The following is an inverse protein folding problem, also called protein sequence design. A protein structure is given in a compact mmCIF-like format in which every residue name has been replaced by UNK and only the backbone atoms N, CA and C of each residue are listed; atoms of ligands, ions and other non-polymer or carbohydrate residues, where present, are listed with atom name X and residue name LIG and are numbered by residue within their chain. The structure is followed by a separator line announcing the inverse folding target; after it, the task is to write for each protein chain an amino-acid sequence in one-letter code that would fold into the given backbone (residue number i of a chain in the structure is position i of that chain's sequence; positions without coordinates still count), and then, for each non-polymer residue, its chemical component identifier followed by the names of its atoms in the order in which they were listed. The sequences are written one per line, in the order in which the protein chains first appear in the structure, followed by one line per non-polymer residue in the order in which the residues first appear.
data_IF_108568159500
#
_entry.id   IF_108568159500
#
_cell.length_a   1.000
_cell.length_b   1.000
_cell.length_c   1.000
_cell.angle_alpha   90.00
_cell.angle_beta   90.00
_cell.angle_gamma   90.00
#
_symmetry.space_group_name_H-M   'P 1'
#
loop_
_entity.id
_entity.type
_entity.pdbx_description
1 polymer ?
#
# COMPACT_ATOMS: atom_id res chain seq x y z
N UNK A 1 80.65 -32.85 17.95
CA UNK A 1 79.59 -32.17 18.21
C UNK A 1 79.56 -30.94 16.97
N UNK A 2 78.27 -31.47 16.19
CA UNK A 2 78.73 -30.89 14.66
C UNK A 2 78.13 -29.85 14.49
N UNK A 3 77.79 -29.23 13.71
CA UNK A 3 77.82 -27.88 13.04
C UNK A 3 76.27 -27.56 12.87
N UNK A 4 75.33 -26.43 13.35
CA UNK A 4 74.14 -25.96 13.10
C UNK A 4 74.00 -25.78 11.31
N UNK A 5 73.05 -26.24 10.60
CA UNK A 5 72.19 -26.65 9.39
C UNK A 5 71.10 -25.33 9.67
N UNK A 6 71.08 -24.00 9.11
CA UNK A 6 69.97 -23.29 9.04
C UNK A 6 69.72 -23.12 7.79
N UNK A 7 69.14 -23.88 7.08
CA UNK A 7 69.09 -23.50 5.62
C UNK A 7 67.60 -22.22 5.54
N UNK A 8 68.45 -21.27 5.20
CA UNK A 8 67.92 -20.20 4.43
C UNK A 8 66.85 -20.42 3.16
N UNK A 9 65.76 -20.30 3.22
CA UNK A 9 64.59 -20.20 2.38
C UNK A 9 64.60 -18.76 1.48
N UNK A 10 65.53 -18.63 0.91
CA UNK A 10 65.45 -17.14 -0.32
C UNK A 10 64.03 -16.99 -0.68
N UNK A 11 63.96 -15.83 -0.32
CA UNK A 11 62.30 -15.40 -0.70
C UNK A 11 62.45 -14.09 -2.18
N UNK A 12 62.45 -15.11 -3.57
CA UNK A 12 62.84 -14.35 -4.83
C UNK A 12 61.92 -12.73 -4.74
N UNK A 13 62.22 -11.77 -4.29
CA UNK A 13 62.08 -10.36 -4.54
C UNK A 13 62.08 -10.57 -5.78
N UNK A 14 60.85 -10.80 -6.14
CA UNK A 14 60.52 -9.97 -7.38
C UNK A 14 60.34 -8.53 -7.57
N UNK A 15 61.87 -7.92 -8.07
CA UNK A 15 62.09 -6.67 -8.46
C UNK A 15 61.50 -6.17 -9.85
N UNK A 16 60.04 -6.05 -9.61
CA UNK A 16 59.30 -5.34 -10.17
C UNK A 16 59.88 -3.49 -10.00
N UNK A 17 60.83 -3.38 -10.78
CA UNK A 17 61.05 -1.43 -10.69
C UNK A 17 59.26 -0.74 -10.60
N UNK A 18 59.54 0.10 -9.36
CA UNK A 18 58.71 0.94 -9.15
C UNK A 18 59.00 2.18 -10.13
N UNK A 19 59.22 2.14 -11.58
CA UNK A 19 59.48 3.23 -11.92
C UNK A 19 58.03 4.31 -11.20
N UNK A 20 58.47 5.13 -10.44
CA UNK A 20 57.54 6.25 -9.81
C UNK A 20 57.71 7.47 -10.92
N UNK A 21 56.72 7.62 -11.89
CA UNK A 21 56.38 8.50 -12.95
C UNK A 21 55.49 9.66 -12.29
N UNK A 22 56.07 10.53 -12.15
CA UNK A 22 55.12 11.80 -11.43
C UNK A 22 53.88 12.40 -12.48
N UNK A 23 54.37 11.87 -13.68
CA UNK A 23 53.10 11.78 -14.92
C UNK A 23 51.87 10.77 -14.73
N UNK A 24 52.01 9.49 -13.94
CA UNK A 24 51.15 8.48 -14.49
C UNK A 24 50.30 9.03 -13.15
N UNK A 25 51.04 9.62 -11.91
CA UNK A 25 50.01 10.43 -10.61
C UNK A 25 49.30 11.08 -11.60
N UNK A 26 49.43 12.47 -11.93
CA UNK A 26 48.65 13.31 -12.59
C UNK A 26 47.59 12.67 -13.85
N UNK A 27 48.01 12.15 -14.62
CA UNK A 27 47.38 11.04 -15.38
C UNK A 27 46.05 10.74 -14.83
N UNK A 28 46.24 10.27 -13.79
CA UNK A 28 45.54 9.22 -13.25
C UNK A 28 44.53 10.11 -12.31
N UNK A 29 45.00 11.63 -12.11
CA UNK A 29 43.82 12.20 -11.39
C UNK A 29 42.82 13.09 -12.52
N UNK A 30 43.70 13.13 -13.42
CA UNK A 30 43.12 13.96 -14.93
C UNK A 30 41.75 12.49 -15.84
N UNK A 31 42.23 11.15 -15.05
CA UNK A 31 41.22 10.39 -15.44
C UNK A 31 40.07 10.67 -14.53
N UNK A 32 40.71 10.56 -13.16
CA UNK A 32 39.58 10.66 -12.12
C UNK A 32 38.82 11.62 -12.29
N UNK A 33 38.83 12.88 -12.83
CA UNK A 33 37.83 14.26 -12.51
C UNK A 33 37.24 14.21 -13.73
N UNK A 34 37.68 13.50 -15.09
CA UNK A 34 37.01 13.32 -15.79
C UNK A 34 36.03 12.46 -15.44
N UNK A 35 35.97 11.13 -15.06
CA UNK A 35 35.21 10.05 -14.63
C UNK A 35 33.84 10.59 -13.94
N UNK A 36 34.54 11.31 -12.79
CA UNK A 36 33.22 11.82 -12.13
C UNK A 36 32.21 13.31 -12.81
N UNK A 37 33.13 14.13 -13.46
CA UNK A 37 32.34 14.78 -14.48
C UNK A 37 31.09 13.77 -15.42
N UNK A 38 31.80 13.14 -16.15
CA UNK A 38 30.84 12.25 -17.28
C UNK A 38 30.00 11.72 -15.60
N UNK A 39 30.49 10.70 -14.89
CA UNK A 39 29.11 10.74 -13.72
C UNK A 39 28.19 11.23 -13.44
N UNK A 40 28.71 13.19 -13.19
CA UNK A 40 27.90 13.85 -12.29
C UNK A 40 26.43 14.30 -14.28
N UNK A 41 27.18 14.68 -15.07
CA UNK A 41 26.61 14.42 -16.35
C UNK A 41 25.26 13.06 -16.43
N UNK A 42 25.86 12.49 -16.63
CA UNK A 42 25.10 10.50 -16.34
C UNK A 42 23.62 10.85 -15.36
N UNK A 43 24.37 11.34 -14.40
CA UNK A 43 23.66 11.52 -13.01
C UNK A 43 22.38 11.95 -13.39
N UNK A 44 22.42 13.33 -13.56
CA UNK A 44 21.95 14.64 -14.00
C UNK A 44 20.68 13.91 -15.17
N UNK A 45 21.34 13.62 -16.33
CA UNK A 45 20.46 12.89 -17.55
C UNK A 45 19.31 11.75 -17.08
N UNK A 46 19.89 10.96 -16.06
CA UNK A 46 18.86 9.83 -15.53
C UNK A 46 17.79 10.33 -14.70
N UNK A 47 18.01 11.47 -14.17
CA UNK A 47 17.32 12.21 -13.20
C UNK A 47 16.12 13.07 -13.75
N UNK A 48 17.03 13.89 -14.81
CA UNK A 48 15.79 14.16 -16.12
C UNK A 48 15.07 13.25 -16.97
N UNK A 49 15.62 11.93 -17.13
CA UNK A 49 14.85 11.05 -18.07
C UNK A 49 13.69 10.20 -17.52
N UNK A 50 13.57 10.25 -15.84
CA UNK A 50 13.28 9.46 -14.93
C UNK A 50 12.03 10.86 -14.57
N UNK A 51 12.08 11.81 -14.47
CA UNK A 51 10.86 13.08 -14.37
C UNK A 51 10.53 13.35 -15.32
N UNK A 52 11.10 13.56 -17.00
CA UNK A 52 9.89 13.28 -18.22
C UNK A 52 9.04 11.79 -18.09
N UNK A 53 9.79 10.92 -18.04
CA UNK A 53 8.98 9.78 -18.16
C UNK A 53 7.44 9.69 -17.31
N UNK A 54 7.96 10.16 -15.85
CA UNK A 54 6.97 10.57 -14.70
C UNK A 54 5.68 11.04 -15.43
N UNK A 55 6.32 12.63 -15.99
CA UNK A 55 5.74 13.70 -16.64
C UNK A 55 4.71 12.93 -18.10
N UNK A 56 5.32 11.93 -18.59
CA UNK A 56 4.69 11.74 -19.99
C UNK A 56 3.46 10.80 -19.60
N UNK A 57 4.04 9.09 -17.97
CA UNK A 57 2.95 8.74 -17.89
C UNK A 57 1.75 9.26 -17.40
N UNK A 58 1.58 10.41 -16.51
CA UNK A 58 0.74 11.28 -15.89
C UNK A 58 0.08 11.56 -16.91
N UNK A 59 0.42 12.59 -17.85
CA UNK A 59 -0.12 12.66 -19.66
C UNK A 59 -1.00 12.04 -19.99
N UNK A 60 -0.48 10.41 -20.06
CA UNK A 60 -0.68 9.60 -20.89
C UNK A 60 -1.64 8.92 -19.85
N UNK A 61 -2.10 9.00 -18.71
CA UNK A 61 -2.73 8.67 -17.67
C UNK A 61 -4.34 9.45 -17.57
N UNK A 62 -3.76 10.81 -17.72
CA UNK A 62 -4.98 11.86 -17.82
C UNK A 62 -5.90 12.05 -18.78
N UNK A 63 -5.18 12.04 -19.83
CA UNK A 63 -5.01 11.64 -21.38
C UNK A 63 -6.86 10.52 -21.03
N UNK A 64 -6.45 9.19 -21.03
CA UNK A 64 -6.79 7.85 -21.08
C UNK A 64 -7.87 7.99 -19.53
N UNK A 65 -8.24 8.32 -18.99
CA UNK A 65 -9.41 8.50 -17.48
C UNK A 65 -10.12 10.44 -18.28
N UNK A 66 -9.93 10.71 -19.76
CA UNK A 66 -10.55 11.80 -20.09
C UNK A 66 -11.72 10.96 -21.06
N UNK A 67 -10.38 10.03 -21.78
CA UNK A 67 -11.20 9.11 -22.97
C UNK A 67 -11.95 7.89 -22.41
N UNK A 68 -11.63 7.33 -21.48
CA UNK A 68 -12.69 6.58 -20.66
C UNK A 68 -13.28 6.92 -19.40
N UNK A 69 -14.05 7.54 -19.69
CA UNK A 69 -14.99 7.89 -18.21
C UNK A 69 -15.46 6.55 -17.56
N UNK A 70 -15.54 6.88 -16.16
CA UNK A 70 -16.18 5.80 -15.04
C UNK A 70 -17.60 5.38 -15.51
N UNK A 71 -17.56 4.34 -15.85
CA UNK A 71 -19.21 4.06 -15.23
C UNK A 71 -19.43 3.03 -13.99
N UNK A 72 -20.75 2.97 -13.32
CA UNK A 72 -21.17 2.41 -12.79
C UNK A 72 -21.25 0.70 -12.80
N UNK A 73 -20.67 -0.30 -12.04
CA UNK A 73 -20.89 -1.26 -11.71
C UNK A 73 -22.18 -1.82 -11.45
N UNK A 74 -23.11 -2.22 -11.50
CA UNK A 74 -24.16 -3.07 -10.71
C UNK A 74 -24.11 -4.64 -10.83
N UNK A 75 -24.82 -4.93 -9.46
CA UNK A 75 -24.99 -6.81 -9.75
C UNK A 75 -23.67 -7.42 -9.63
N UNK A 76 -22.29 -6.90 -8.82
CA UNK A 76 -20.92 -7.50 -8.51
C UNK A 76 -21.37 -8.97 -7.83
N UNK A 77 -22.73 -8.79 -6.74
CA UNK A 77 -22.87 -9.85 -5.82
C UNK A 77 -23.74 -10.68 -6.63
N UNK A 78 -24.09 -10.69 -7.72
CA UNK A 78 -25.43 -11.56 -8.18
C UNK A 78 -24.51 -13.01 -8.50
N UNK A 79 -23.67 -13.33 -8.75
CA UNK A 79 -22.77 -14.14 -9.08
C UNK A 79 -22.78 -14.95 -7.71
N UNK A 80 -23.31 -14.71 -6.76
CA UNK A 80 -23.12 -15.46 -4.90
C UNK A 80 -24.78 -15.88 -5.01
N UNK A 81 -24.94 -17.31 -5.50
CA UNK A 81 -26.29 -18.03 -5.33
C UNK A 81 -26.26 -18.92 -4.30
N UNK A 82 -25.40 -18.76 -3.73
CA UNK A 82 -25.77 -20.18 -2.53
C UNK A 82 -26.60 -19.37 -1.77
N UNK A 83 -27.42 -20.45 -0.96
CA UNK A 83 -28.53 -20.32 0.09
C UNK A 83 -27.71 -19.96 1.29
N UNK A 84 -28.28 -18.75 1.71
CA UNK A 84 -27.52 -17.72 2.77
C UNK A 84 -26.72 -17.54 2.69
N UNK A 85 -26.62 -17.10 1.66
CA UNK A 85 -25.46 -15.64 0.68
C UNK A 85 -25.80 -14.66 0.35
N UNK A 86 -26.94 -14.10 1.12
CA UNK A 86 -28.08 -12.91 0.86
C UNK A 86 -27.50 -11.79 1.18
N UNK A 87 -27.20 -11.69 2.50
CA UNK A 87 -25.97 -10.49 3.43
C UNK A 87 -24.80 -10.05 2.78
N UNK A 88 -24.40 -11.32 2.15
CA UNK A 88 -22.84 -11.19 1.63
C UNK A 88 -22.97 -10.39 -0.24
N UNK A 89 -23.84 -11.36 -0.70
CA UNK A 89 -24.21 -10.42 -2.29
C UNK A 89 -24.75 -9.16 -2.19
N UNK A 90 -26.05 -8.88 -1.18
CA UNK A 90 -26.23 -7.56 -0.61
C UNK A 90 -25.32 -6.49 -0.40
N UNK A 91 -24.25 -6.79 0.22
CA UNK A 91 -23.35 -6.28 0.84
C UNK A 91 -22.32 -6.00 -0.34
N UNK A 92 -21.92 -6.81 -1.78
CA UNK A 92 -20.85 -6.43 -2.48
C UNK A 92 -22.31 -5.50 -3.37
N UNK A 93 -23.53 -5.64 -3.98
CA UNK A 93 -23.82 -4.68 -4.12
C UNK A 93 -24.21 -3.32 -4.21
N UNK A 94 -23.89 -2.85 -2.60
CA UNK A 94 -24.07 -1.92 -1.95
C UNK A 94 -23.04 -1.72 -1.62
N UNK A 95 -21.52 -1.66 -2.98
CA UNK A 95 -20.74 -0.98 -2.74
C UNK A 95 -20.57 -0.22 -4.18
N UNK A 96 -20.20 1.30 -3.92
CA UNK A 96 -20.62 1.48 -5.34
C UNK A 96 -19.04 1.14 -6.21
N UNK A 97 -18.91 -0.07 -6.86
CA UNK A 97 -17.99 0.03 -7.59
C UNK A 97 -18.78 0.65 -9.10
N UNK A 98 -17.33 0.72 -9.97
CA UNK A 98 -17.27 1.50 -10.84
C UNK A 98 -16.03 1.16 -12.00
N UNK A 99 -15.56 1.35 -13.38
CA UNK A 99 -14.80 0.74 -13.87
C UNK A 99 -15.02 1.69 -15.32
N UNK A 100 -13.70 2.03 -15.73
CA UNK A 100 -13.62 2.09 -17.09
C UNK A 100 -12.99 1.23 -18.17
N UNK A 101 -13.09 0.15 -18.22
CA UNK A 101 -13.59 -0.92 -19.08
C UNK A 101 -14.89 -1.55 -19.11
N UNK A 102 -16.01 -0.96 -19.79
CA UNK A 102 -16.93 -1.48 -20.11
C UNK A 102 -17.52 -3.23 -20.64
N UNK A 103 -18.17 -3.81 -19.77
CA UNK A 103 -18.01 -4.93 -20.23
C UNK A 103 -16.73 -6.06 -19.67
N UNK A 104 -15.53 -5.64 -18.57
CA UNK A 104 -14.71 -6.16 -18.34
C UNK A 104 -15.08 -7.33 -16.82
N UNK A 105 -14.75 -8.86 -17.50
CA UNK A 105 -14.07 -9.39 -16.72
C UNK A 105 -13.02 -9.69 -15.90
N UNK A 106 -12.27 -8.25 -15.99
CA UNK A 106 -11.34 -9.05 -15.09
C UNK A 106 -11.06 -7.92 -13.47
N UNK A 107 -11.25 -8.51 -12.62
CA UNK A 107 -11.84 -7.59 -11.30
C UNK A 107 -10.45 -7.08 -11.03
N UNK A 108 -9.73 -6.75 -11.57
CA UNK A 108 -8.89 -6.14 -11.46
C UNK A 108 -9.07 -4.20 -11.54
N UNK A 109 -10.00 -4.34 -12.70
CA UNK A 109 -10.33 -3.00 -13.72
C UNK A 109 -11.39 -2.67 -12.85
N UNK A 110 -11.92 -3.34 -12.07
CA UNK A 110 -13.64 -3.27 -11.04
C UNK A 110 -13.06 -2.58 -10.16
N UNK A 111 -13.26 -1.46 -9.33
CA UNK A 111 -12.90 -0.66 -8.38
C UNK A 111 -13.93 0.49 -7.47
N UNK A 112 -13.58 0.40 -6.61
CA UNK A 112 -14.54 1.28 -5.37
C UNK A 112 -13.81 2.54 -4.78
N UNK A 113 -14.05 3.81 -4.37
CA UNK A 113 -13.57 4.87 -4.11
C UNK A 113 -13.01 4.71 -2.29
N UNK A 114 -12.37 4.31 -1.88
CA UNK A 114 -12.14 4.72 -0.33
C UNK A 114 -11.08 6.01 -0.06
N UNK A 115 -11.64 7.30 -0.34
CA UNK A 115 -11.31 8.44 -0.05
C UNK A 115 -10.42 8.55 -1.62
N UNK A 116 -9.27 8.85 -1.66
CA UNK A 116 -8.76 9.03 -3.22
C UNK A 116 -8.01 7.80 -3.53
N UNK A 117 -8.41 6.68 -2.56
CA UNK A 117 -7.86 5.52 -2.82
C UNK A 117 -8.67 4.37 -3.71
N UNK A 118 -8.23 3.86 -4.78
CA UNK A 118 -8.90 2.71 -6.04
C UNK A 118 -8.67 1.55 -4.73
N UNK A 119 -9.84 0.58 -4.18
CA UNK A 119 -9.91 -0.45 -3.91
C UNK A 119 -10.08 -1.29 -5.07
N UNK A 120 -9.52 -2.67 -5.41
CA UNK A 120 -10.45 -2.95 -6.57
C UNK A 120 -10.88 -4.52 -6.08
N UNK A 121 -11.80 -4.97 -6.88
CA UNK A 121 -12.81 -5.53 -6.88
C UNK A 121 -11.51 -6.75 -6.75
N UNK A 122 -10.61 -7.82 -7.17
CA UNK A 122 -9.42 -8.00 -7.10
C UNK A 122 -9.66 -8.78 -5.26
N UNK A 123 -8.76 -7.35 -5.40
CA UNK A 123 -8.69 -7.13 -3.62
C UNK A 123 -10.00 -7.38 -2.48
N UNK A 124 -10.86 -6.83 -2.48
CA UNK A 124 -12.02 -7.15 -1.85
C UNK A 124 -12.60 -8.53 -1.95
N UNK A 125 -12.56 -9.70 -3.33
CA UNK A 125 -12.54 -11.07 -3.57
C UNK A 125 -11.58 -11.55 -2.25
N UNK A 126 -10.17 -11.67 -2.94
CA UNK A 126 -9.13 -11.96 -1.99
C UNK A 126 -9.32 -12.08 -0.52
N UNK A 127 -9.75 -11.10 -0.28
CA UNK A 127 -10.16 -10.75 1.58
C UNK A 127 -11.17 -11.45 2.08
N UNK A 128 -12.21 -11.45 1.18
CA UNK A 128 -13.94 -12.40 1.41
C UNK A 128 -13.45 -13.51 1.22
N UNK A 129 -12.60 -14.10 0.40
CA UNK A 129 -12.59 -15.38 0.44
C UNK A 129 -11.72 -15.85 1.67
N UNK A 130 -10.58 -15.41 1.90
CA UNK A 130 -9.64 -15.27 3.55
C UNK A 130 -10.54 -14.97 4.28
N UNK A 131 -11.08 -14.60 4.24
CA UNK A 131 -12.22 -14.52 5.77
C UNK A 131 -13.11 -15.77 5.79
N UNK A 132 -13.88 -15.80 4.77
CA UNK A 132 -14.62 -16.84 4.65
C UNK A 132 -14.14 -18.52 5.22
N UNK A 133 -12.88 -18.76 4.65
CA UNK A 133 -11.97 -19.13 5.07
C UNK A 133 -11.38 -19.77 6.32
N UNK A 134 -11.11 -18.82 6.63
CA UNK A 134 -10.94 -18.97 8.76
C UNK A 134 -11.84 -18.97 9.30
N UNK A 135 -13.10 -18.05 8.89
CA UNK A 135 -14.39 -18.68 9.60
C UNK A 135 -14.86 -19.96 9.56
N UNK A 136 -14.65 -20.82 8.62
CA UNK A 136 -14.92 -21.97 8.48
C UNK A 136 -13.88 -23.32 9.23
N UNK A 137 -12.83 -22.22 9.47
CA UNK A 137 -11.74 -22.82 10.07
C UNK A 137 -12.08 -22.92 11.96
N UNK A 138 -12.33 -21.63 11.81
CA UNK A 138 -12.71 -21.61 13.39
C UNK A 138 -14.69 -22.58 13.86
N UNK A 139 -15.14 -22.18 13.37
CA UNK A 139 -16.91 -22.47 13.60
C UNK A 139 -16.89 -24.43 13.31
N UNK A 140 -15.84 -24.80 12.96
CA UNK A 140 -15.69 -26.62 12.68
C UNK A 140 -15.33 -26.99 14.37
N UNK A 141 -15.64 -26.22 15.40
CA UNK A 141 -14.84 -26.29 16.54
C UNK A 141 -16.39 -25.88 17.44
N UNK A 142 -17.74 -25.25 16.57
CA UNK A 142 -18.57 -24.71 17.16
C UNK A 142 -19.92 -25.36 17.03
N UNK A 143 -20.15 -26.23 16.28
CA UNK A 143 -21.12 -27.53 15.64
C UNK A 143 -22.28 -26.46 15.10
N UNK A 144 -22.43 -25.36 14.25
CA UNK A 144 -23.14 -24.09 14.15
C UNK A 144 -23.60 -24.38 12.12
N UNK A 145 -24.25 -23.91 11.73
CA UNK A 145 -24.22 -24.19 10.23
C UNK A 145 -23.44 -22.89 9.41
N UNK A 146 -22.35 -23.42 9.90
CA UNK A 146 -21.00 -22.46 9.28
C UNK A 146 -20.99 -21.74 8.13
N UNK A 147 -22.24 -22.11 7.01
CA UNK A 147 -22.36 -21.21 5.43
C UNK A 147 -22.59 -19.94 6.07
N UNK A 148 -24.31 -19.91 6.35
CA UNK A 148 -24.80 -18.99 6.78
C UNK A 148 -24.18 -18.14 8.16
N UNK A 149 -23.49 -18.57 9.12
CA UNK A 149 -23.36 -17.88 9.81
C UNK A 149 -21.77 -16.65 9.65
N UNK A 150 -20.83 -17.68 8.69
CA UNK A 150 -19.91 -16.73 7.96
C UNK A 150 -20.68 -15.83 7.08
N UNK A 151 -21.42 -16.42 6.04
CA UNK A 151 -21.51 -15.29 4.78
C UNK A 151 -22.69 -14.43 5.98
N UNK A 152 -23.24 -14.32 6.74
CA UNK A 152 -24.13 -13.18 7.54
C UNK A 152 -23.06 -12.55 8.04
N UNK A 153 -21.85 -12.90 8.96
CA UNK A 153 -21.13 -11.77 9.67
C UNK A 153 -20.10 -10.91 8.82
N UNK A 154 -19.47 -11.61 7.57
CA UNK A 154 -18.82 -11.15 6.24
C UNK A 154 -19.52 -9.80 6.04
N UNK A 155 -21.18 -10.56 5.45
CA UNK A 155 -21.84 -9.46 4.72
C UNK A 155 -21.96 -8.39 5.87
N UNK A 156 -22.49 -8.73 6.85
CA UNK A 156 -22.56 -7.56 7.78
C UNK A 156 -21.56 -6.85 8.29
N UNK A 157 -20.02 -7.13 8.13
CA UNK A 157 -18.96 -6.31 8.15
C UNK A 157 -18.63 -5.75 6.49
N UNK A 158 -19.05 -6.38 5.50
CA UNK A 158 -18.79 -5.59 4.28
C UNK A 158 -19.81 -4.43 4.31
N UNK A 159 -21.61 -4.79 4.72
CA UNK A 159 -22.15 -3.87 4.03
C UNK A 159 -22.01 -2.81 5.65
N UNK A 160 -21.53 -2.64 5.89
CA UNK A 160 -20.79 -1.43 7.44
C UNK A 160 -20.00 -0.70 6.43
N UNK A 161 -18.94 -1.62 5.84
CA UNK A 161 -17.92 -0.54 5.28
C UNK A 161 -18.57 -0.16 3.83
N UNK A 162 -19.43 -0.97 3.35
CA UNK A 162 -19.77 0.09 2.23
C UNK A 162 -20.77 1.38 2.68
N UNK A 163 -21.67 1.12 3.87
CA UNK A 163 -22.18 2.08 4.20
C UNK A 163 -21.20 3.42 4.27
N UNK A 164 -19.67 2.95 5.02
CA UNK A 164 -18.78 3.80 5.81
C UNK A 164 -18.50 4.46 4.17
N UNK A 165 -18.49 4.42 3.80
CA UNK A 165 -18.03 4.81 2.04
C UNK A 165 -18.15 5.60 1.62
N UNK A 166 -20.09 4.93 1.86
CA UNK A 166 -20.97 6.41 1.14
C UNK A 166 -21.08 7.27 2.35
N UNK A 167 -20.72 7.61 3.43
CA UNK A 167 -21.19 8.09 4.41
C UNK A 167 -20.50 9.56 3.95
N UNK A 168 -20.87 10.37 3.47
CA UNK A 168 -19.84 11.70 3.07
C UNK A 168 -19.86 12.69 4.88
N UNK A 169 -20.18 12.37 5.77
CA UNK A 169 -20.29 13.06 7.15
C UNK A 169 -18.18 12.68 7.30
N UNK A 170 -17.77 11.59 7.07
CA UNK A 170 -17.13 10.61 7.10
C UNK A 170 -15.97 11.43 6.04
N UNK A 171 -14.57 11.76 6.03
CA UNK A 171 -13.94 12.38 5.18
C UNK A 171 -13.28 11.58 4.56
N UNK A 172 -12.87 11.24 3.65
CA UNK A 172 -11.75 10.51 2.73
C UNK A 172 -10.56 10.09 2.90
N UNK A 173 -9.81 10.98 3.86
CA UNK A 173 -8.51 10.65 4.60
C UNK A 173 -8.90 9.68 5.76
N UNK A 174 -9.73 9.55 6.41
CA UNK A 174 -10.37 8.74 7.55
C UNK A 174 -10.71 7.26 6.97
N UNK A 175 -11.49 7.40 5.89
CA UNK A 175 -11.69 6.14 5.44
C UNK A 175 -10.51 5.60 4.59
N UNK A 176 -9.48 6.25 4.08
CA UNK A 176 -8.53 5.71 3.84
C UNK A 176 -7.60 5.15 4.49
N UNK A 177 -7.46 5.87 5.57
CA UNK A 177 -6.58 5.17 6.62
C UNK A 177 -6.91 4.20 7.77
N UNK A 178 -8.58 4.58 7.88
CA UNK A 178 -8.92 3.41 8.30
C UNK A 178 -8.79 1.51 7.91
N UNK A 179 -9.14 1.93 6.07
CA UNK A 179 -9.10 0.82 5.54
C UNK A 179 -7.73 0.45 5.80
N UNK A 180 -6.35 1.26 5.22
CA UNK A 180 -5.09 0.78 5.38
C UNK A 180 -4.78 0.57 6.39
N UNK A 181 -5.14 0.68 7.72
CA UNK A 181 -4.86 0.22 9.36
C UNK A 181 -5.94 -1.18 9.44
N UNK A 182 -6.60 -0.91 8.76
CA UNK A 182 -7.22 -2.66 8.90
C UNK A 182 -6.78 -3.72 7.81
N UNK A 183 -5.24 -3.09 7.03
CA UNK A 183 -5.05 -3.88 6.17
C UNK A 183 -3.97 -5.01 6.77
N UNK A 184 -3.56 -6.39 6.50
CA UNK A 184 -2.94 -7.38 6.95
C UNK A 184 -2.44 -7.77 6.09
N UNK A 185 -1.27 -7.57 5.21
CA UNK A 185 -0.91 -8.22 3.59
C UNK A 185 -1.88 -7.91 2.88
N UNK A 186 -2.73 -8.86 2.02
CA UNK A 186 -3.67 -9.36 1.31
C UNK A 186 -5.06 -9.15 1.99
N UNK A 187 -5.25 -9.08 2.96
CA UNK A 187 -6.42 -9.02 4.04
C UNK A 187 -6.56 -8.08 4.29
N UNK A 188 -7.93 -7.68 4.20
CA UNK A 188 -8.57 -6.02 4.86
C UNK A 188 -9.72 -7.20 5.46
N UNK A 189 -9.53 -6.25 6.97
CA UNK A 189 -10.78 -6.19 7.91
C UNK A 189 -11.78 -5.22 7.48
N UNK A 190 -12.92 -5.39 6.93
CA UNK A 190 -13.80 -4.57 6.41
C UNK A 190 -14.32 -4.22 7.89
N UNK A 191 -15.17 -4.98 8.84
CA UNK A 191 -15.69 -4.60 9.90
C UNK A 191 -14.95 -3.46 10.72
N UNK A 192 -13.95 -4.29 11.03
CA UNK A 192 -12.78 -2.71 11.33
C UNK A 192 -12.09 -1.61 11.16
N UNK A 193 -12.08 -1.89 9.37
CA UNK A 193 -12.19 -0.96 8.84
C UNK A 193 -13.17 0.34 9.01
N UNK A 194 -14.73 -0.38 8.91
CA UNK A 194 -15.71 0.46 8.98
C UNK A 194 -16.06 0.94 10.39
N UNK A 195 -15.47 0.76 11.79
CA UNK A 195 -15.39 0.76 12.92
C UNK A 195 -14.64 2.16 13.06
N UNK A 196 -13.23 1.94 12.81
CA UNK A 196 -12.28 2.74 12.83
C UNK A 196 -12.54 4.33 11.86
N UNK A 197 -13.19 4.18 11.18
CA UNK A 197 -13.63 5.41 10.50
C UNK A 197 -14.90 6.15 11.05
N UNK A 198 -16.06 5.19 11.55
CA UNK A 198 -16.65 5.92 12.51
C UNK A 198 -16.44 6.34 13.66
N UNK A 199 -15.95 5.49 14.57
CA UNK A 199 -15.14 6.36 15.60
C UNK A 199 -14.05 7.75 15.07
N UNK A 200 -13.28 7.37 14.51
CA UNK A 200 -12.29 9.02 14.24
C UNK A 200 -13.71 10.04 13.61
N UNK A 201 -14.26 9.73 12.97
CA UNK A 201 -15.81 10.81 12.76
C UNK A 201 -16.49 11.14 13.95
N UNK A 202 -16.30 10.42 14.77
CA UNK A 202 -17.27 10.41 15.90
C UNK A 202 -16.10 11.23 17.18
N UNK A 203 -15.13 11.20 17.17
CA UNK A 203 -14.21 11.57 18.15
C UNK A 203 -14.10 12.73 17.98
N UNK A 204 -13.58 13.32 16.98
CA UNK A 204 -13.81 14.29 15.70
C UNK A 204 -14.92 15.29 16.13
N UNK A 205 -15.81 14.96 16.33
CA UNK A 205 -17.13 15.81 16.20
C UNK A 205 -17.07 16.51 17.82
N UNK A 206 -16.72 15.67 19.02
CA UNK A 206 -16.50 15.80 20.15
C UNK A 206 -15.07 16.51 20.34
N UNK A 207 -14.41 16.63 19.71
CA UNK A 207 -13.13 17.99 19.44
C UNK A 207 -13.39 18.68 19.06
N UNK A 208 -14.77 19.23 18.24
CA UNK A 208 -15.38 20.16 17.53
C UNK A 208 -14.14 20.56 16.46
N UNK A 209 -13.90 19.51 15.48
CA UNK A 209 -13.48 19.32 14.51
C UNK A 209 -11.71 19.57 14.23
N UNK A 210 -11.35 19.48 15.52
CA UNK A 210 -9.83 20.00 15.61
C UNK A 210 -9.10 19.05 16.26
N UNK A 211 -7.98 19.08 15.99
CA UNK A 211 -6.62 18.33 16.44
C UNK A 211 -6.41 16.87 15.85
N UNK A 212 -5.86 15.79 15.84
CA UNK A 212 -5.71 14.21 15.42
C UNK A 212 -6.67 13.23 16.83
N UNK A 213 -7.17 12.36 16.42
CA UNK A 213 -7.29 11.28 16.44
C UNK A 213 -6.63 10.04 15.77
N UNK A 214 -6.48 8.89 17.56
CA UNK A 214 -5.27 8.03 17.05
C UNK A 214 -6.64 6.53 16.54
N UNK A 215 -6.32 5.84 15.29
CA UNK A 215 -6.56 4.99 15.53
C UNK A 215 -6.34 3.26 16.20
N UNK A 216 -5.37 2.80 15.26
CA UNK A 216 -4.90 1.54 15.77
C UNK A 216 -3.01 1.60 15.30
N UNK A 217 -2.62 1.83 14.35
CA UNK A 217 -1.49 2.25 14.14
C UNK A 217 -0.78 3.98 13.91
N UNK A 218 -2.08 4.18 13.92
CA UNK A 218 -2.04 5.72 13.11
C UNK A 218 -2.87 6.98 13.47
N UNK A 219 -2.37 8.36 13.48
CA UNK A 219 -3.41 9.27 14.03
C UNK A 219 -3.46 10.02 12.89
N UNK A 220 -4.86 10.33 12.62
CA UNK A 220 -5.76 10.98 11.44
C UNK A 220 -6.05 12.64 11.64
N UNK A 221 -5.66 13.62 11.26
CA UNK A 221 -6.36 14.73 11.55
C UNK A 221 -7.98 14.51 11.32
N UNK A 222 -9.02 15.62 12.06
CA UNK A 222 -10.22 15.88 12.14
C UNK A 222 -10.52 16.75 11.07
N UNK A 223 -9.47 17.71 10.84
CA UNK A 223 -9.53 17.99 9.36
C UNK A 223 -9.78 17.35 7.84
N UNK A 224 -10.09 18.09 6.80
CA UNK A 224 -9.68 17.78 5.55
C UNK A 224 -8.58 17.77 4.89
N UNK A 225 -7.34 18.39 6.01
CA UNK A 225 -5.98 18.64 5.64
C UNK A 225 -5.24 18.17 6.81
N UNK A 226 -3.43 18.28 6.37
CA UNK A 226 -2.81 17.31 7.55
C UNK A 226 -2.52 15.75 6.96
N UNK A 227 -1.27 16.00 7.51
CA UNK A 227 -0.95 14.27 6.87
C UNK A 227 -1.24 13.17 7.91
N UNK A 228 -1.28 11.98 7.69
CA UNK A 228 -1.84 10.71 8.71
C UNK A 228 -0.27 10.46 9.14
N UNK A 229 -0.56 10.49 10.25
CA UNK A 229 0.91 10.59 11.25
C UNK A 229 1.05 8.66 11.97
N UNK A 230 2.06 8.27 11.97
CA UNK A 230 2.39 7.18 12.84
C UNK A 230 2.01 7.38 14.03
N UNK A 231 1.03 6.43 15.00
CA UNK A 231 0.44 7.06 16.23
C UNK A 231 1.82 7.62 16.81
N UNK A 232 3.28 6.83 17.31
CA UNK A 232 3.99 7.20 17.97
C UNK A 232 4.64 8.10 18.10
N UNK A 233 5.03 8.09 16.41
CA UNK A 233 5.02 9.99 16.46
C UNK A 233 4.40 10.81 17.00
N UNK A 234 2.83 10.60 16.06
CA UNK A 234 1.89 11.68 16.73
C UNK A 234 1.88 11.81 18.30
N UNK A 235 2.01 10.95 19.30
CA UNK A 235 2.30 11.14 20.79
C UNK A 235 3.55 11.93 21.01
N UNK A 236 5.04 11.62 20.59
CA UNK A 236 6.36 12.10 20.63
C UNK A 236 5.80 13.76 20.42
N UNK A 237 4.68 14.19 19.31
CA UNK A 237 4.33 15.09 19.16
C UNK A 237 3.31 15.94 19.70
N UNK A 238 3.24 15.14 20.82
CA UNK A 238 2.04 15.73 21.54
C UNK A 238 0.39 16.36 20.32
N UNK A 239 0.22 15.42 19.51
CA UNK A 239 -0.82 15.77 18.83
C UNK A 239 -2.07 14.92 18.81
N UNK A 240 -1.79 13.98 19.97
CA UNK A 240 -2.80 12.80 20.40
C UNK A 240 -2.37 12.79 21.83
N UNK A 241 -3.48 12.80 22.69
CA UNK A 241 -3.19 12.51 24.02
C UNK A 241 -3.38 10.79 24.98
#
# INVERSE_FOLDING_TARGET
MSRLAVTTIVFSIFLTSCSWDPNGAKAQEKWLAQKNEEKQVYDKQVEENQKSRLQTQLEEKSQFEVSHPEVIVTGVGNELTSEGAEALRDAYNSIPFVTRYPGTTDPSKVYAYVGDYKLTLQLVNSSVLTQISDCKRISAYADVNINRACFNQIGNDLGLFASVIKDESITGMAKKAALRDSTYGTKIDFGHAARLAKMHSTLCQKQGGKGYIEMSTVAVPCGSSGDVINSRSAGKMGLIN
#
